data_IF_590599327811
#
_entry.id   IF_590599327811
#
_cell.length_a   1.000
_cell.length_b   1.000
_cell.length_c   1.000
_cell.angle_alpha   90.00
_cell.angle_beta   90.00
_cell.angle_gamma   90.00
#
_symmetry.space_group_name_H-M   'P 1'
#
loop_
_entity.id
_entity.type
_entity.pdbx_description
1 polymer ?
#
# COMPACT_ATOMS: atom_id res chain seq x y z
N UNK A 1 -72.34 24.87 -26.69
CA UNK A 1 -71.97 25.76 -25.40
C UNK A 1 -70.26 25.73 -25.16
N UNK A 2 -69.69 26.99 -25.67
CA UNK A 2 -68.22 27.34 -25.00
C UNK A 2 -67.59 27.59 -23.52
N UNK A 3 -66.50 28.05 -23.19
CA UNK A 3 -66.20 28.38 -22.54
C UNK A 3 -65.85 27.79 -20.70
N UNK A 4 -64.77 27.62 -20.03
CA UNK A 4 -63.84 28.56 -19.82
C UNK A 4 -62.59 28.24 -19.67
N UNK A 5 -61.25 29.28 -19.97
CA UNK A 5 -59.96 29.44 -19.68
C UNK A 5 -59.67 29.78 -18.10
N UNK A 6 -58.70 29.22 -17.90
CA UNK A 6 -57.78 29.71 -17.14
C UNK A 6 -56.52 29.42 -17.05
N UNK A 7 -55.84 30.14 -17.64
CA UNK A 7 -53.81 30.65 -17.36
C UNK A 7 -52.99 29.70 -16.60
N UNK A 8 -51.93 29.73 -17.15
CA UNK A 8 -50.54 30.05 -16.24
C UNK A 8 -50.16 29.28 -14.88
N UNK A 9 -49.38 28.20 -15.75
CA UNK A 9 -47.41 28.48 -15.58
C UNK A 9 -46.70 27.40 -16.10
N UNK A 10 -45.83 27.79 -16.73
CA UNK A 10 -44.93 27.06 -16.82
C UNK A 10 -43.85 26.97 -15.69
N UNK A 11 -43.68 25.69 -15.71
CA UNK A 11 -42.24 25.52 -14.54
C UNK A 11 -41.66 24.52 -15.26
N UNK A 12 -40.47 24.92 -16.06
CA UNK A 12 -39.46 24.18 -16.64
C UNK A 12 -38.74 23.88 -15.11
N UNK A 13 -38.95 23.05 -14.63
CA UNK A 13 -38.15 22.14 -13.11
C UNK A 13 -37.19 21.13 -14.65
N UNK A 14 -36.16 21.37 -15.18
CA UNK A 14 -35.03 19.96 -15.65
C UNK A 14 -34.63 19.99 -14.27
N UNK A 15 -34.54 18.74 -13.57
CA UNK A 15 -33.97 18.14 -13.18
C UNK A 15 -33.38 16.78 -13.74
N UNK A 16 -31.66 17.62 -14.26
CA UNK A 16 -30.66 16.13 -14.63
C UNK A 16 -29.74 15.98 -13.20
N UNK A 17 -30.33 15.53 -12.45
CA UNK A 17 -29.61 14.63 -11.66
C UNK A 17 -29.38 13.35 -11.60
N UNK A 18 -28.74 12.94 -13.22
CA UNK A 18 -27.72 11.62 -13.11
C UNK A 18 -27.71 10.49 -12.54
N UNK A 19 -28.41 9.62 -12.67
CA UNK A 19 -27.63 8.40 -12.05
C UNK A 19 -26.16 7.88 -12.13
N UNK A 20 -25.41 8.25 -11.43
CA UNK A 20 -24.13 7.77 -10.83
C UNK A 20 -24.57 6.87 -10.22
N UNK A 21 -24.78 5.32 -11.01
CA UNK A 21 -24.14 4.10 -10.56
C UNK A 21 -22.79 4.75 -10.93
N UNK A 22 -21.61 4.70 -9.53
CA UNK A 22 -20.85 4.48 -9.50
C UNK A 22 -20.97 3.33 -9.80
N UNK A 23 -20.20 2.37 -11.11
CA UNK A 23 -19.92 1.44 -11.18
C UNK A 23 -18.04 1.19 -10.08
N UNK A 24 -18.71 0.44 -9.69
CA UNK A 24 -17.38 0.01 -8.54
C UNK A 24 -16.55 -0.51 -9.60
N UNK A 25 -15.67 0.15 -9.70
CA UNK A 25 -14.42 -1.02 -10.44
C UNK A 25 -13.99 -1.77 -9.77
N UNK A 26 -14.36 -2.64 -10.01
CA UNK A 26 -13.61 -3.60 -9.63
C UNK A 26 -12.16 -3.67 -10.27
N UNK A 27 -11.50 -2.80 -9.74
CA UNK A 27 -9.63 -2.97 -10.71
C UNK A 27 -9.95 -4.52 -9.63
N UNK A 28 -9.49 -5.42 -10.79
CA UNK A 28 -9.09 -6.48 -10.35
C UNK A 28 -7.52 -6.16 -10.75
N UNK A 29 -7.06 -5.70 -9.72
CA UNK A 29 -5.65 -5.73 -9.44
C UNK A 29 -4.71 -6.31 -10.15
N UNK A 30 -4.89 -7.18 -10.73
CA UNK A 30 -4.03 -8.44 -11.19
C UNK A 30 -2.39 -8.27 -10.42
N UNK A 31 -2.31 -9.02 -9.47
CA UNK A 31 -1.59 -8.91 -8.10
C UNK A 31 -0.05 -9.21 -8.64
N UNK A 32 0.39 -9.20 -10.04
CA UNK A 32 1.95 -9.64 -10.19
C UNK A 32 2.65 -8.61 -9.28
N UNK A 33 3.15 -8.62 -8.37
CA UNK A 33 4.51 -7.49 -7.92
C UNK A 33 5.68 -7.85 -8.36
N UNK A 34 5.98 -6.44 -9.31
CA UNK A 34 6.64 -6.25 -10.31
C UNK A 34 8.32 -6.96 -9.81
N UNK A 35 9.04 -7.42 -11.26
CA UNK A 35 9.98 -8.02 -11.00
C UNK A 35 11.19 -7.19 -9.94
N UNK A 36 11.14 -7.78 -8.80
CA UNK A 36 12.40 -7.08 -7.65
C UNK A 36 13.23 -7.51 -8.10
N UNK A 37 13.96 -8.39 -8.96
CA UNK A 37 15.05 -9.17 -9.00
C UNK A 37 16.51 -7.55 -9.15
N UNK A 38 16.07 -6.36 -9.27
CA UNK A 38 17.10 -5.26 -9.22
C UNK A 38 17.07 -4.92 -7.67
N UNK A 39 16.20 -5.19 -6.80
CA UNK A 39 16.53 -5.35 -5.56
C UNK A 39 17.09 -6.27 -4.74
N UNK A 40 17.89 -7.16 -5.13
CA UNK A 40 18.06 -8.32 -4.51
C UNK A 40 19.44 -8.00 -3.75
N UNK A 41 19.79 -8.44 -2.87
CA UNK A 41 21.14 -8.33 -1.90
C UNK A 41 20.84 -6.69 -1.10
N UNK A 42 19.27 -5.91 -1.45
CA UNK A 42 19.14 -4.87 -1.07
C UNK A 42 18.03 -4.64 0.58
N UNK A 43 17.94 -3.63 1.63
CA UNK A 43 17.70 -3.73 2.41
C UNK A 43 16.09 -2.84 1.41
N UNK A 44 15.11 -3.37 2.19
CA UNK A 44 13.68 -4.14 1.61
C UNK A 44 12.66 -3.95 2.71
N UNK A 45 11.54 -3.22 2.89
CA UNK A 45 10.57 -3.24 3.39
C UNK A 45 9.31 -3.49 2.80
N UNK A 46 8.49 -4.59 3.54
CA UNK A 46 7.58 -5.59 2.75
C UNK A 46 6.53 -5.10 3.59
N UNK A 47 5.44 -4.11 3.12
CA UNK A 47 4.23 -4.12 3.79
C UNK A 47 3.14 -5.42 3.93
N UNK A 48 2.69 -5.99 4.28
CA UNK A 48 1.71 -6.88 4.42
C UNK A 48 0.06 -6.61 4.17
N UNK A 49 -0.76 -7.41 3.97
CA UNK A 49 -2.12 -6.99 4.62
C UNK A 49 -2.34 -7.11 6.08
N UNK A 50 -1.46 -7.48 6.74
CA UNK A 50 -1.16 -7.56 8.30
C UNK A 50 -0.56 -6.29 8.78
N UNK A 51 -1.16 -6.22 10.78
CA UNK A 51 -0.80 -5.12 10.97
C UNK A 51 0.91 -5.33 10.87
N UNK A 52 1.72 -6.16 10.45
CA UNK A 52 2.96 -6.46 10.06
C UNK A 52 3.87 -6.20 9.53
N UNK A 53 4.97 -5.41 9.54
CA UNK A 53 5.96 -4.86 8.15
C UNK A 53 7.43 -5.52 8.47
N UNK A 54 7.79 -6.27 7.61
CA UNK A 54 9.03 -6.76 7.64
C UNK A 54 10.18 -6.33 6.58
N UNK A 55 10.88 -5.89 7.27
CA UNK A 55 12.24 -5.42 6.73
C UNK A 55 13.72 -5.95 6.84
N UNK A 56 14.36 -6.12 5.94
CA UNK A 56 15.21 -6.90 5.86
C UNK A 56 15.98 -7.03 4.30
N UNK A 57 16.99 -7.48 4.63
CA UNK A 57 17.94 -7.91 2.96
C UNK A 57 17.18 -9.06 2.12
N UNK A 58 16.75 -8.25 0.24
CA UNK A 58 15.78 -9.26 -0.13
C UNK A 58 17.14 -10.13 -0.99
N UNK A 59 16.74 -11.57 -0.41
CA UNK A 59 17.76 -12.38 -1.63
C UNK A 59 17.09 -13.34 -2.28
N UNK A 60 15.48 -13.49 -2.01
CA UNK A 60 15.53 -14.38 -3.14
C UNK A 60 13.97 -13.54 -3.71
N UNK A 61 13.40 -13.65 -4.82
CA UNK A 61 12.20 -13.09 -5.19
C UNK A 61 11.73 -14.18 -5.98
N UNK A 62 10.28 -14.77 -5.97
CA UNK A 62 9.85 -15.71 -6.80
C UNK A 62 8.31 -15.71 -6.97
N UNK A 63 7.91 -16.16 -7.35
CA UNK A 63 6.10 -16.32 -7.66
C UNK A 63 5.45 -16.94 -6.21
N UNK A 64 6.11 -17.51 -5.59
CA UNK A 64 5.49 -17.95 -4.65
C UNK A 64 5.93 -16.87 -3.24
N UNK A 65 6.87 -15.93 -3.15
CA UNK A 65 7.51 -14.97 -1.75
C UNK A 65 8.73 -14.64 -1.81
N UNK A 66 9.07 -13.64 -1.20
CA UNK A 66 10.07 -13.43 -1.13
C UNK A 66 11.01 -13.93 0.45
N UNK A 67 12.13 -13.87 0.15
CA UNK A 67 12.74 -14.17 1.09
C UNK A 67 13.87 -13.48 1.42
N UNK A 68 13.68 -12.97 2.94
CA UNK A 68 14.34 -11.90 3.55
C UNK A 68 15.35 -12.23 4.73
N UNK A 69 17.05 -12.11 4.72
CA UNK A 69 17.86 -12.31 5.84
C UNK A 69 18.55 -10.94 6.53
N UNK A 70 18.75 -11.31 7.87
CA UNK A 70 19.03 -10.05 8.59
C UNK A 70 18.00 -9.32 8.97
N UNK A 71 16.63 -9.56 8.61
CA UNK A 71 15.30 -9.03 9.51
C UNK A 71 14.90 -8.55 10.73
N UNK A 72 14.09 -7.67 10.60
CA UNK A 72 13.47 -7.35 11.57
C UNK A 72 11.74 -7.38 11.24
N UNK A 73 11.38 -7.61 12.27
CA UNK A 73 9.43 -7.52 12.47
C UNK A 73 9.25 -6.62 12.93
N UNK A 74 8.22 -5.69 12.37
CA UNK A 74 7.57 -4.24 12.89
C UNK A 74 6.22 -5.59 12.83
N UNK A 75 5.51 -4.97 14.28
CA UNK A 75 4.12 -5.54 14.07
C UNK A 75 3.49 -4.09 14.89
N UNK A 76 2.90 -3.56 14.06
CA UNK A 76 2.15 -2.27 15.08
C UNK A 76 1.34 -2.28 15.76
N UNK A 77 0.31 -3.33 16.19
CA UNK A 77 -0.42 -4.02 17.73
C UNK A 77 0.94 -3.78 18.82
N UNK A 78 2.26 -3.95 18.95
CA UNK A 78 2.90 -4.60 20.21
C UNK A 78 3.75 -3.60 19.91
N UNK A 79 4.11 -2.16 18.64
CA UNK A 79 5.27 -1.32 19.03
C UNK A 79 4.98 -0.64 19.77
N UNK A 80 5.59 0.44 20.45
CA UNK A 80 5.43 1.47 21.47
C UNK A 80 5.71 2.90 20.23
N UNK A 81 5.82 2.77 19.19
CA UNK A 81 6.65 3.93 18.15
C UNK A 81 6.31 3.86 17.13
N UNK A 82 5.91 5.17 15.82
CA UNK A 82 5.04 4.74 14.77
C UNK A 82 5.99 3.97 13.92
N UNK A 83 5.85 3.44 12.97
CA UNK A 83 6.17 2.70 12.20
C UNK A 83 7.64 3.94 11.29
N UNK A 84 7.67 5.02 11.13
CA UNK A 84 8.21 5.86 10.23
C UNK A 84 9.28 5.74 11.41
N UNK A 85 9.08 5.78 12.50
CA UNK A 85 10.22 6.56 13.68
C UNK A 85 11.58 5.40 13.36
N UNK A 86 10.84 4.06 13.49
CA UNK A 86 11.49 2.51 13.30
C UNK A 86 12.04 2.09 12.23
N UNK A 87 11.60 2.69 11.05
CA UNK A 87 12.45 3.24 9.79
C UNK A 87 13.76 3.71 10.11
N UNK A 88 13.34 5.00 10.58
CA UNK A 88 14.32 6.18 10.62
C UNK A 88 15.62 5.13 11.45
N UNK A 89 15.01 4.70 12.56
CA UNK A 89 16.25 4.19 13.15
C UNK A 89 17.20 2.70 12.56
N UNK A 90 16.14 1.98 11.72
CA UNK A 90 16.74 0.90 11.12
C UNK A 90 17.57 1.38 9.94
N UNK A 91 17.82 2.80 9.15
CA UNK A 91 18.42 2.67 8.25
C UNK A 91 19.43 4.19 8.85
N UNK A 92 19.34 4.52 10.27
CA UNK A 92 20.77 5.14 10.89
C UNK A 92 21.16 4.19 11.22
N UNK A 93 20.88 3.21 12.29
CA UNK A 93 21.70 1.75 12.42
C UNK A 93 22.06 0.32 11.70
N UNK A 94 21.36 0.23 10.73
CA UNK A 94 21.51 -0.66 10.22
C UNK A 94 20.18 -1.80 11.27
N UNK A 95 20.39 -2.63 10.11
CA UNK A 95 19.46 -4.06 10.61
C UNK A 95 20.63 -4.41 11.72
N UNK A 96 19.96 -5.32 12.76
CA UNK A 96 20.81 -6.63 12.98
C UNK A 96 21.06 -7.30 12.90
N UNK A 97 22.13 -8.34 12.94
CA UNK A 97 22.31 -9.39 11.81
C UNK A 97 22.36 -10.70 12.76
N UNK A 98 20.88 -10.60 12.24
CA UNK A 98 20.22 -11.89 13.21
C UNK A 98 20.12 -13.21 11.78
N UNK A 99 21.30 -14.07 11.82
CA UNK A 99 21.23 -15.17 10.81
C UNK A 99 19.58 -15.87 10.65
N UNK A 100 19.02 -15.57 11.08
CA UNK A 100 17.38 -15.75 10.53
C UNK A 100 16.84 -15.28 9.31
N UNK A 101 16.20 -16.05 8.35
CA UNK A 101 15.77 -16.03 7.04
C UNK A 101 14.14 -16.10 7.83
N UNK A 102 13.95 -14.83 6.66
CA UNK A 102 12.25 -15.06 7.07
C UNK A 102 11.46 -15.24 5.24
N UNK A 103 10.40 -15.95 5.45
CA UNK A 103 9.68 -16.18 4.38
C UNK A 103 8.32 -15.31 4.31
N UNK A 104 8.33 -14.56 3.08
CA UNK A 104 6.91 -13.79 3.17
C UNK A 104 5.96 -14.13 1.87
N UNK A 105 4.61 -14.47 1.91
CA UNK A 105 4.14 -14.85 0.91
C UNK A 105 3.62 -13.96 0.00
N UNK A 106 3.91 -13.85 -1.61
CA UNK A 106 3.38 -12.72 -1.99
C UNK A 106 2.22 -12.58 -2.49
N UNK A 107 1.39 -13.31 -1.85
CA UNK A 107 -0.32 -13.17 -1.72
C UNK A 107 -0.65 -12.43 -0.33
N UNK A 108 0.66 -12.30 0.33
CA UNK A 108 -0.01 -11.13 1.30
C UNK A 108 0.81 -9.88 1.39
N UNK A 109 1.59 -9.50 0.24
CA UNK A 109 2.49 -8.44 -0.20
C UNK A 109 1.17 -7.47 -0.31
N UNK A 110 1.46 -6.20 0.24
CA UNK A 110 0.72 -4.82 -0.49
C UNK A 110 1.62 -4.54 -1.13
N UNK A 111 2.62 -3.72 -0.84
CA UNK A 111 3.93 -2.82 -1.32
C UNK A 111 5.16 -3.39 -0.32
N UNK A 112 6.24 -3.39 -1.46
CA UNK A 112 7.76 -3.29 -1.24
C UNK A 112 8.59 -2.25 -1.65
N UNK A 113 9.01 -1.54 -1.40
CA UNK A 113 9.87 -0.47 -0.77
C UNK A 113 11.37 -0.62 -0.58
N UNK A 114 12.49 0.23 -1.23
CA UNK A 114 13.71 -0.21 -0.73
C UNK A 114 14.11 0.93 0.65
N UNK A 115 14.85 0.70 1.60
CA UNK A 115 14.80 1.25 2.81
C UNK A 115 15.57 2.59 2.47
N UNK A 116 16.60 2.60 1.32
CA UNK A 116 17.14 3.83 1.42
C UNK A 116 16.49 4.85 1.01
N UNK A 117 14.90 4.82 0.26
CA UNK A 117 14.11 5.75 -0.17
C UNK A 117 13.67 6.64 0.65
N UNK A 118 13.32 5.88 2.08
CA UNK A 118 13.00 6.48 2.98
C UNK A 118 14.17 7.54 3.82
N UNK A 119 14.99 7.12 3.81
CA UNK A 119 15.89 8.22 4.59
C UNK A 119 16.43 9.29 3.20
N UNK A 120 15.99 9.98 3.58
CA UNK A 120 16.14 11.50 2.26
C UNK A 120 17.25 12.34 3.15
N UNK A 121 18.87 11.96 2.61
CA UNK A 121 19.69 12.61 3.32
C UNK A 121 19.88 14.14 3.50
N UNK A 122 19.44 14.77 4.30
CA UNK A 122 19.37 16.38 3.86
C UNK A 122 18.04 16.87 4.71
N UNK A 123 17.16 16.66 5.67
CA UNK A 123 16.10 17.13 6.06
C UNK A 123 16.82 16.72 8.04
N UNK A 124 17.89 17.52 8.23
CA UNK A 124 17.88 18.22 9.74
C UNK A 124 17.88 19.47 10.21
#
# INVERSE_FOLDING_TARGET
>A
MTQGNCLLRNDNRATPADNLFSEIEHTEMNSEIPDLTCWTDQVVIVETDTDKTFIGTLVENTSAGLKLTDGLLFDQAHHRVPLEQFLIECAEHGLSSSRRSQWVRIQRVIAVSPLAEIVIPGRS
#
